data_IF_027914652880
#
_entry.id   IF_027914652880
#
_cell.length_a   1.000
_cell.length_b   1.000
_cell.length_c   1.000
_cell.angle_alpha   90.00
_cell.angle_beta   90.00
_cell.angle_gamma   90.00
#
_symmetry.space_group_name_H-M   'P 1'
#
loop_
_entity.id
_entity.type
_entity.pdbx_description
1 polymer ?
#
# COMPACT_ATOMS: atom_id res chain seq x y z
N UNK A 1 16.04 -12.75 1.62
CA UNK A 1 15.31 -11.96 2.37
C UNK A 1 13.53 -12.02 2.15
N UNK A 2 13.35 -12.45 0.84
CA UNK A 2 11.64 -12.72 0.82
C UNK A 2 11.58 -14.02 1.69
N UNK A 3 12.90 -15.07 1.28
CA UNK A 3 12.72 -16.42 2.21
C UNK A 3 11.98 -16.42 3.52
N UNK A 4 12.82 -15.64 4.25
CA UNK A 4 11.98 -15.40 5.41
C UNK A 4 10.68 -14.73 5.96
N UNK A 5 10.60 -14.03 4.62
CA UNK A 5 8.96 -13.65 4.36
C UNK A 5 7.91 -14.78 4.19
N UNK A 6 8.37 -15.54 3.13
CA UNK A 6 7.67 -16.42 2.61
C UNK A 6 7.47 -17.27 3.79
N UNK A 7 8.50 -17.33 4.57
CA UNK A 7 8.60 -18.45 5.68
C UNK A 7 7.19 -18.06 6.61
N UNK A 8 7.22 -17.10 7.12
CA UNK A 8 6.72 -16.17 7.76
C UNK A 8 4.86 -16.28 7.64
N UNK A 9 4.72 -16.10 6.20
CA UNK A 9 3.57 -15.75 5.29
C UNK A 9 3.02 -17.26 4.99
N UNK A 10 3.78 -18.23 5.00
CA UNK A 10 3.02 -19.55 5.36
C UNK A 10 2.70 -20.01 6.38
N UNK A 11 3.41 -19.48 7.74
CA UNK A 11 2.78 -19.89 9.10
C UNK A 11 1.65 -18.98 9.14
N UNK A 12 1.26 -17.82 8.94
CA UNK A 12 0.24 -16.96 8.41
C UNK A 12 -1.27 -17.63 7.87
N UNK A 13 -0.98 -18.30 6.86
CA UNK A 13 -1.64 -19.29 6.08
C UNK A 13 -2.24 -20.37 6.32
N UNK A 14 -1.49 -21.15 7.20
CA UNK A 14 -1.58 -22.18 8.26
C UNK A 14 -2.44 -22.14 9.73
N UNK A 15 -2.81 -20.92 10.32
CA UNK A 15 -3.56 -20.15 10.70
C UNK A 15 -4.76 -21.19 10.89
N UNK A 16 -4.94 -22.10 11.93
CA UNK A 16 -6.27 -22.25 12.31
C UNK A 16 -7.16 -21.34 12.99
N UNK A 17 -8.29 -20.71 13.10
CA UNK A 17 -9.09 -19.67 13.77
C UNK A 17 -10.07 -20.14 13.57
N UNK A 18 -10.32 -20.16 15.17
CA UNK A 18 -11.23 -20.58 15.95
C UNK A 18 -12.14 -19.98 16.63
N UNK A 19 -12.01 -18.75 16.37
CA UNK A 19 -12.19 -17.55 17.35
C UNK A 19 -13.99 -17.96 18.72
N UNK A 20 -13.68 -17.76 19.79
CA UNK A 20 -14.54 -18.44 20.93
C UNK A 20 -15.42 -17.49 20.90
N UNK A 21 -15.15 -16.22 20.54
CA UNK A 21 -16.08 -15.29 20.94
C UNK A 21 -15.97 -13.61 20.20
N UNK A 22 -16.78 -12.80 20.41
CA UNK A 22 -16.63 -11.39 19.51
C UNK A 22 -15.15 -10.71 19.67
N UNK A 23 -14.78 -10.85 20.69
CA UNK A 23 -13.29 -9.71 21.07
C UNK A 23 -12.30 -10.56 20.76
N UNK A 24 -12.19 -12.09 20.82
CA UNK A 24 -11.55 -12.72 19.92
C UNK A 24 -10.89 -12.52 18.33
N UNK A 25 -12.73 -12.78 17.80
CA UNK A 25 -12.84 -12.39 16.74
C UNK A 25 -12.31 -10.92 15.86
N UNK A 26 -12.84 -10.22 16.37
CA UNK A 26 -12.51 -8.67 16.15
C UNK A 26 -10.94 -8.58 16.51
N UNK A 27 -9.98 -9.36 17.75
CA UNK A 27 -8.19 -9.12 17.46
C UNK A 27 -7.89 -9.69 16.39
N UNK A 28 -8.55 -11.21 16.10
CA UNK A 28 -8.09 -11.76 15.00
C UNK A 28 -8.33 -11.18 13.66
N UNK A 29 -9.21 -10.35 13.18
CA UNK A 29 -9.60 -9.59 12.16
C UNK A 29 -8.63 -8.28 11.85
N UNK A 30 -8.13 -7.61 13.16
CA UNK A 30 -7.79 -6.96 13.54
C UNK A 30 -6.22 -6.57 12.59
N UNK A 31 -5.68 -7.74 13.42
CA UNK A 31 -4.26 -8.68 13.23
C UNK A 31 -3.71 -8.85 11.95
N UNK A 32 -5.09 -9.48 11.21
CA UNK A 32 -4.58 -10.47 9.82
C UNK A 32 -5.16 -9.12 9.13
N UNK A 33 -5.62 -7.82 9.03
CA UNK A 33 -5.72 -6.82 8.50
C UNK A 33 -4.65 -5.35 8.80
N UNK A 34 -3.68 -5.86 9.64
CA UNK A 34 -3.13 -5.24 9.67
C UNK A 34 -1.67 -5.75 9.11
N UNK A 35 -1.62 -7.02 9.25
CA UNK A 35 -0.30 -7.56 8.41
C UNK A 35 -0.55 -7.56 6.90
N UNK A 36 -1.75 -7.40 6.37
CA UNK A 36 -2.28 -7.14 4.80
C UNK A 36 -1.58 -6.18 4.61
N UNK A 37 -2.10 -5.19 5.23
CA UNK A 37 -1.91 -3.80 5.14
C UNK A 37 0.23 -3.71 4.83
N UNK A 38 0.90 -4.02 5.91
CA UNK A 38 2.17 -4.13 6.04
C UNK A 38 3.01 -4.94 4.12
N UNK A 39 2.14 -5.30 4.11
CA UNK A 39 2.56 -6.16 2.93
C UNK A 39 2.07 -5.41 1.57
N UNK A 40 1.17 -4.92 1.83
CA UNK A 40 0.27 -3.80 0.97
C UNK A 40 1.20 -2.53 0.35
N UNK A 41 1.91 -1.87 1.92
CA UNK A 41 2.88 -0.64 2.31
C UNK A 41 4.14 -1.22 1.33
N UNK A 42 4.49 -2.17 1.41
CA UNK A 42 5.74 -2.57 0.91
C UNK A 42 6.02 -2.93 -0.70
N UNK A 43 4.76 -3.49 -1.20
CA UNK A 43 4.52 -3.26 -2.66
C UNK A 43 4.02 -1.47 -3.00
N UNK A 44 3.48 -0.91 -2.81
CA UNK A 44 3.70 0.55 -2.73
C UNK A 44 5.01 1.18 -2.73
N UNK A 45 5.22 0.53 -1.95
CA UNK A 45 7.26 1.11 -1.37
C UNK A 45 7.55 0.88 -2.99
N UNK A 46 8.08 -0.54 -3.47
CA UNK A 46 8.67 -0.94 -4.63
C UNK A 46 8.21 -0.58 -5.73
N UNK A 47 6.91 -0.12 -6.19
CA UNK A 47 6.66 0.39 -6.81
C UNK A 47 6.85 2.30 -7.26
N UNK A 48 6.71 2.80 -5.78
CA UNK A 48 7.55 4.21 -5.79
C UNK A 48 9.12 3.93 -6.46
N UNK A 49 9.80 3.26 -5.92
CA UNK A 49 11.23 3.11 -6.20
C UNK A 49 11.49 2.59 -7.51
N UNK A 50 10.13 1.70 -8.06
CA UNK A 50 10.40 1.45 -9.42
C UNK A 50 9.88 2.56 -10.39
N UNK A 51 9.31 3.32 -10.15
CA UNK A 51 8.74 4.90 -10.47
C UNK A 51 10.12 5.75 -10.90
N UNK A 52 10.80 5.94 -9.71
CA UNK A 52 11.45 7.19 -9.31
C UNK A 52 13.28 6.43 -10.54
N UNK A 53 13.34 5.35 -10.74
CA UNK A 53 14.50 4.54 -11.63
C UNK A 53 13.97 4.40 -12.93
N UNK A 54 13.05 4.41 -13.02
CA UNK A 54 12.36 3.79 -14.35
C UNK A 54 12.46 2.54 -14.75
N UNK A 55 12.57 1.26 -13.96
CA UNK A 55 13.70 -0.36 -13.63
C UNK A 55 12.87 -0.82 -14.56
N UNK A 56 11.33 -0.66 -14.64
CA UNK A 56 10.39 -1.42 -15.59
C UNK A 56 10.83 -1.70 -17.52
N UNK A 57 11.47 -0.37 -17.28
CA UNK A 57 11.88 -0.09 -18.86
C UNK A 57 12.78 -0.98 -19.30
N UNK A 58 14.00 -1.57 -18.45
CA UNK A 58 14.15 -2.83 -18.72
C UNK A 58 13.52 -3.75 -19.28
N UNK A 59 12.44 -4.20 -18.74
CA UNK A 59 11.13 -5.50 -19.14
C UNK A 59 10.13 -4.96 -20.90
N UNK A 60 10.78 -3.40 -21.39
CA UNK A 60 9.65 -2.92 -22.12
C UNK A 60 8.98 -2.41 -21.71
N UNK A 61 8.34 -1.77 -20.71
CA UNK A 61 7.27 -1.31 -20.38
C UNK A 61 7.38 0.18 -19.98
N UNK A 62 6.20 0.49 -20.90
CA UNK A 62 6.55 2.25 -20.72
C UNK A 62 6.51 2.96 -19.36
N UNK A 63 5.77 2.51 -18.47
CA UNK A 63 5.28 2.72 -17.14
C UNK A 63 4.80 1.61 -15.67
N UNK A 64 4.76 2.09 -15.03
CA UNK A 64 4.60 1.58 -13.79
C UNK A 64 3.44 0.87 -14.01
N UNK A 65 2.00 1.40 -14.43
CA UNK A 65 0.88 1.02 -14.40
C UNK A 65 1.15 -0.32 -15.16
N UNK A 66 1.11 -0.29 -16.54
CA UNK A 66 1.74 -1.13 -17.80
C UNK A 66 2.02 -2.49 -17.09
N UNK A 67 3.37 -1.99 -16.51
CA UNK A 67 4.53 -2.90 -15.76
C UNK A 67 3.90 -3.89 -14.50
N UNK A 68 3.34 -3.01 -14.02
CA UNK A 68 2.41 -3.63 -12.45
C UNK A 68 1.05 -4.31 -12.91
N UNK A 69 0.47 -3.90 -14.52
CA UNK A 69 -0.61 -4.59 -14.94
C UNK A 69 -0.63 -6.09 -15.41
N UNK A 70 0.86 -6.24 -15.99
CA UNK A 70 1.45 -7.09 -16.54
C UNK A 70 2.24 -8.67 -15.61
N UNK A 71 3.32 -7.66 -14.80
CA UNK A 71 3.33 -8.62 -13.79
C UNK A 71 2.84 -9.48 -12.44
N UNK A 72 1.74 -8.99 -12.21
CA UNK A 72 1.08 -8.77 -11.31
C UNK A 72 -0.15 -9.88 -12.25
N UNK A 73 -0.66 -9.87 -13.48
CA UNK A 73 -1.92 -10.24 -14.17
C UNK A 73 -3.40 -9.45 -13.36
N UNK A 74 -2.87 -8.22 -13.43
CA UNK A 74 -4.44 -7.74 -12.39
C UNK A 74 -4.63 -6.77 -13.70
N UNK A 75 -6.64 -6.53 -13.76
CA UNK A 75 -7.18 -5.36 -14.51
C UNK A 75 -6.34 -4.26 -14.34
N UNK A 76 -6.78 -3.43 -15.58
CA UNK A 76 -6.01 -1.72 -15.49
C UNK A 76 -6.61 -1.31 -14.40
N UNK A 77 -7.66 -1.31 -13.88
CA UNK A 77 -7.97 -0.41 -12.78
C UNK A 77 -7.12 -0.94 -11.62
N UNK A 78 -7.13 -2.07 -10.92
CA UNK A 78 -6.68 -2.04 -10.04
C UNK A 78 -4.94 -2.01 -9.79
N UNK A 79 -4.63 -2.03 -11.00
CA UNK A 79 -2.75 -1.70 -11.24
C UNK A 79 -2.73 -0.16 -11.13
N UNK A 80 -4.18 0.92 -12.03
CA UNK A 80 -4.32 2.05 -11.26
C UNK A 80 -4.53 2.47 -10.02
N UNK A 81 -5.12 1.71 -9.65
CA UNK A 81 -5.21 1.92 -7.78
C UNK A 81 -4.12 1.98 -7.22
N UNK A 82 -3.09 0.76 -7.65
CA UNK A 82 -2.33 0.32 -6.78
C UNK A 82 -0.77 1.31 -6.70
N UNK A 83 -0.77 1.67 -8.39
CA UNK A 83 0.41 2.75 -8.90
C UNK A 83 -0.16 5.02 -8.04
N UNK A 84 -1.34 4.51 -7.86
CA UNK A 84 -2.15 5.69 -7.22
C UNK A 84 -1.62 6.14 -6.09
N UNK A 85 -1.99 4.53 -5.07
CA UNK A 85 -1.39 4.69 -3.58
C UNK A 85 -0.08 4.74 -3.94
N UNK A 86 0.85 4.68 -4.78
CA UNK A 86 2.40 4.42 -4.74
C UNK A 86 2.77 6.00 -4.82
N UNK A 87 2.13 6.28 -5.88
CA UNK A 87 1.88 7.70 -6.02
C UNK A 87 1.48 8.93 -4.28
N UNK A 88 0.89 8.45 -4.07
CA UNK A 88 0.43 9.17 -2.88
C UNK A 88 1.18 9.12 -1.35
N UNK A 89 1.29 8.06 -1.64
CA UNK A 89 2.15 7.94 -0.20
C UNK A 89 3.76 8.31 -0.86
N UNK A 90 4.28 8.49 -1.60
CA UNK A 90 5.56 9.09 -2.14
C UNK A 90 4.82 10.84 -2.30
N UNK A 91 4.08 11.69 -2.07
CA UNK A 91 3.58 12.59 -2.08
C UNK A 91 3.31 13.18 -0.73
N UNK A 92 3.13 12.15 0.17
CA UNK A 92 3.12 12.49 1.75
C UNK A 92 3.36 11.50 2.88
N UNK A 93 4.59 12.15 2.92
CA UNK A 93 5.57 11.29 4.14
C UNK A 93 4.88 10.56 5.42
N UNK A 94 4.04 11.71 6.19
CA UNK A 94 3.13 10.52 7.13
C UNK A 94 2.09 10.01 7.22
N UNK A 95 1.49 10.23 5.80
CA UNK A 95 0.29 8.90 5.66
C UNK A 95 1.30 7.88 5.01
N UNK A 96 2.06 7.69 4.62
CA UNK A 96 3.42 6.61 4.24
C UNK A 96 3.91 6.23 5.57
N UNK A 97 4.52 6.58 6.88
CA UNK A 97 4.43 5.91 7.69
C UNK A 97 3.80 5.36 8.37
N UNK A 98 2.26 5.66 8.55
CA UNK A 98 0.88 5.62 8.89
C UNK A 98 0.42 4.36 8.02
N UNK A 99 1.02 4.10 6.58
CA UNK A 99 0.59 2.65 6.06
C UNK A 99 1.44 1.80 6.32
N UNK A 100 2.89 2.21 6.55
CA UNK A 100 3.71 1.55 7.06
C UNK A 100 3.45 0.67 8.22
N UNK A 101 2.91 1.18 9.11
CA UNK A 101 2.81 0.34 10.62
C UNK A 101 1.82 -0.09 10.59
N UNK A 102 0.87 -0.05 9.10
CA UNK A 102 -0.38 -0.76 9.25
C UNK A 102 -1.90 -0.02 10.07
N UNK A 103 -1.22 1.25 10.26
CA UNK A 103 -2.61 2.44 10.71
C UNK A 103 -3.67 2.85 9.87
N UNK A 104 -3.56 2.73 8.69
CA UNK A 104 -4.39 3.00 7.78
C UNK A 104 -4.15 1.73 6.19
N UNK A 105 -5.46 1.58 5.86
CA UNK A 105 -5.18 0.73 4.63
C UNK A 105 -5.38 1.72 2.95
N UNK A 106 -5.45 0.71 2.01
CA UNK A 106 -5.26 1.34 0.85
C UNK A 106 -6.68 1.56 0.79
N UNK A 107 -8.05 1.92 1.01
CA UNK A 107 -8.98 2.70 1.04
C UNK A 107 -8.82 3.94 1.49
N UNK A 108 -8.60 4.53 2.52
CA UNK A 108 -7.90 5.36 3.26
C UNK A 108 -6.90 6.11 2.50
N UNK A 109 -6.25 5.49 1.91
CA UNK A 109 -5.22 6.59 0.79
C UNK A 109 -5.77 6.57 -0.81
N UNK A 110 -6.95 5.98 -0.91
CA UNK A 110 -7.58 6.46 -2.22
C UNK A 110 -8.60 7.17 -1.80
N UNK A 111 -8.91 7.79 -0.56
CA UNK A 111 -9.92 8.94 0.21
C UNK A 111 -9.13 9.99 -0.01
N UNK A 112 -7.74 9.60 0.45
CA UNK A 112 -6.88 10.98 0.46
C UNK A 112 -6.39 11.61 -0.83
N UNK A 113 -6.31 10.32 -1.97
CA UNK A 113 -5.72 10.43 -3.60
C UNK A 113 -6.54 11.16 -4.31
N UNK A 114 -8.10 11.03 -3.78
CA UNK A 114 -8.95 12.19 -4.37
C UNK A 114 -8.66 13.52 -4.00
N UNK A 115 -9.22 13.84 -2.48
CA UNK A 115 -8.44 15.24 -2.39
C UNK A 115 -7.28 16.07 -3.16
N UNK A 116 -5.89 15.31 -2.88
CA UNK A 116 -4.54 15.27 -3.38
C UNK A 116 -5.12 15.71 -4.93
N UNK A 117 -5.51 15.30 -5.40
CA UNK A 117 -5.48 15.44 -7.09
C UNK A 117 -6.55 16.71 -7.33
N UNK A 118 -7.48 17.21 -5.90
CA UNK A 118 -7.76 18.82 -6.74
C UNK A 118 -6.93 19.77 -6.48
N UNK A 119 -6.90 20.60 -7.32
CA UNK A 119 -5.75 21.66 -7.21
C UNK A 119 -5.98 22.81 -6.36
N UNK A 120 -7.14 22.67 -5.91
CA UNK A 120 -7.70 23.89 -4.48
C UNK A 120 -7.58 23.04 -3.35
N UNK A 121 -7.41 21.78 -3.20
CA UNK A 121 -7.15 21.54 -1.99
C UNK A 121 -5.81 20.67 -1.53
N UNK A 122 -5.09 20.77 -2.68
CA UNK A 122 -3.95 19.88 -2.41
C UNK A 122 -2.61 20.49 -1.89
N UNK A 123 -2.28 22.08 -1.64
CA UNK A 123 -1.48 22.34 -0.61
C UNK A 123 -1.85 22.33 0.31
N UNK A 124 -3.09 22.60 1.11
CA UNK A 124 -3.42 22.41 1.91
C UNK A 124 -3.35 20.86 2.45
N UNK A 125 -3.52 20.02 1.66
CA UNK A 125 -3.33 18.39 2.12
C UNK A 125 -1.99 17.90 2.52
N UNK A 126 -1.08 18.83 1.19
CA UNK A 126 0.53 18.12 1.56
C UNK A 126 0.98 19.20 3.33
N UNK A 127 0.28 20.19 3.32
CA UNK A 127 0.75 21.01 4.62
C UNK A 127 0.64 20.70 6.27
N UNK A 128 -0.72 19.86 6.27
CA UNK A 128 -1.28 18.84 6.65
C UNK A 128 -0.36 17.22 7.08
N UNK A 129 0.11 16.96 5.80
CA UNK A 129 1.27 15.81 6.03
C UNK A 129 2.03 16.24 6.42
N UNK A 130 2.78 17.02 6.15
CA UNK A 130 4.08 17.66 7.01
C UNK A 130 3.90 17.85 8.82
N UNK A 131 2.74 18.98 9.00
CA UNK A 131 2.55 18.83 10.63
C UNK A 131 2.43 17.62 11.04
N UNK A 132 1.67 16.88 10.34
CA UNK A 132 1.72 15.07 11.02
C UNK A 132 3.18 14.75 10.63
N UNK A 133 4.14 14.88 10.11
CA UNK A 133 5.01 14.21 10.28
C UNK A 133 6.50 14.35 11.33
N UNK A 134 6.23 15.08 12.37
CA UNK A 134 7.34 15.88 13.23
C UNK A 134 6.82 15.33 14.55
#
# INVERSE_FOLDING_TARGET
>A
AFDRADTALAGVAGLELDPSGIDEANACLRRIEQLRRSVEATLAGLVVAAEASAVFAGDGHRNATTWTTRVNRLSREEARRRVRIARTIRDLPAVRKAFEAGRIGTDQIEAIAKILRNPRARAQVLAFDEDLAV
#
